data_IF_169244787179
#
_entry.id   IF_169244787179
#
_cell.length_a   1.000
_cell.length_b   1.000
_cell.length_c   1.000
_cell.angle_alpha   90.00
_cell.angle_beta   90.00
_cell.angle_gamma   90.00
#
_symmetry.space_group_name_H-M   'P 1'
#
loop_
_entity.id
_entity.type
_entity.pdbx_description
1 polymer ?
#
# COMPACT_ATOMS: atom_id res chain seq x y z
N UNK A 1 -20.46 -11.94 2.57
CA UNK A 1 -19.67 -12.69 2.97
C UNK A 1 -18.47 -11.88 2.99
N UNK A 2 -17.26 -11.46 3.99
CA UNK A 2 -16.25 -10.35 3.74
C UNK A 2 -15.43 -11.12 4.56
N UNK A 3 -14.12 -11.01 3.02
CA UNK A 3 -12.45 -11.83 3.11
C UNK A 3 -12.62 -10.88 4.18
N UNK A 4 -11.54 -11.06 4.43
CA UNK A 4 -10.54 -10.72 5.79
C UNK A 4 -9.03 -9.87 5.01
N UNK A 5 -9.09 -8.55 5.15
CA UNK A 5 -7.82 -7.62 4.82
C UNK A 5 -6.67 -7.74 5.81
N UNK A 6 -6.01 -8.09 5.43
CA UNK A 6 -4.65 -8.48 5.91
C UNK A 6 -4.52 -6.94 7.11
N UNK A 7 -4.32 -6.52 7.74
CA UNK A 7 -3.79 -5.19 8.95
C UNK A 7 -2.36 -4.90 8.41
N UNK A 8 -1.86 -3.62 8.18
CA UNK A 8 -1.16 -2.98 7.72
C UNK A 8 -0.73 -1.44 9.10
N UNK A 9 -0.28 -1.99 9.48
CA UNK A 9 -0.23 -0.72 10.62
C UNK A 9 0.40 1.00 10.24
N UNK A 10 -0.35 1.66 9.86
CA UNK A 10 -0.24 2.99 9.59
C UNK A 10 0.48 4.01 9.88
N UNK A 11 1.34 3.59 10.39
CA UNK A 11 2.45 4.62 10.89
C UNK A 11 3.77 4.89 9.88
N UNK A 12 3.75 4.43 8.88
CA UNK A 12 4.93 3.85 8.39
C UNK A 12 5.17 4.35 6.97
N UNK A 13 3.76 4.60 6.61
CA UNK A 13 4.02 5.61 4.63
C UNK A 13 4.53 7.03 4.94
N UNK A 14 5.68 7.24 4.17
CA UNK A 14 5.97 8.86 4.02
C UNK A 14 5.02 9.24 3.70
N UNK A 15 4.70 10.50 4.03
CA UNK A 15 3.70 11.87 3.74
C UNK A 15 4.35 12.23 1.73
N UNK A 16 5.63 11.49 1.35
CA UNK A 16 6.36 12.12 0.81
C UNK A 16 5.68 11.02 -0.33
N UNK A 17 5.31 9.99 -0.13
CA UNK A 17 5.13 9.11 -0.54
C UNK A 17 3.23 9.13 -1.75
N UNK A 18 3.20 9.47 -0.66
CA UNK A 18 1.79 9.99 -0.94
C UNK A 18 1.82 10.89 -2.36
N UNK A 19 2.67 11.86 -2.46
CA UNK A 19 3.28 12.32 -3.73
C UNK A 19 3.77 12.05 -5.14
N UNK A 20 4.06 10.80 -4.96
CA UNK A 20 5.23 9.83 -5.48
C UNK A 20 4.11 9.37 -6.24
N UNK A 21 4.47 9.57 -7.76
CA UNK A 21 4.00 8.15 -8.29
C UNK A 21 5.18 7.47 -8.65
N UNK A 22 4.17 6.18 -9.73
CA UNK A 22 4.76 4.68 -9.65
C UNK A 22 6.40 4.68 -9.78
N UNK A 23 6.77 5.29 -10.76
CA UNK A 23 8.29 5.32 -11.16
C UNK A 23 8.95 6.31 -9.90
N UNK A 24 8.43 7.02 -9.30
CA UNK A 24 9.37 7.88 -8.56
C UNK A 24 9.27 7.07 -7.15
N UNK A 25 8.60 5.85 -6.71
CA UNK A 25 8.66 5.17 -5.56
C UNK A 25 9.48 3.81 -6.39
N UNK A 26 9.46 3.25 -7.58
CA UNK A 26 10.50 2.51 -7.59
C UNK A 26 12.12 3.53 -7.36
N UNK A 27 12.48 4.44 -8.22
CA UNK A 27 13.19 4.88 -7.97
C UNK A 27 13.88 5.23 -6.20
N UNK A 28 12.96 5.50 -5.37
CA UNK A 28 13.45 5.54 -3.92
C UNK A 28 13.43 4.37 -3.55
N UNK A 29 12.91 3.56 -3.44
CA UNK A 29 12.71 2.29 -2.96
C UNK A 29 13.50 0.84 -3.18
N UNK A 30 13.46 1.11 -5.07
CA UNK A 30 14.27 -0.09 -6.00
C UNK A 30 15.43 0.37 -6.21
N UNK A 31 16.55 1.31 -6.20
CA UNK A 31 17.46 1.61 -6.86
C UNK A 31 18.88 1.04 -7.13
N UNK A 32 18.27 -1.09 -6.86
CA UNK A 32 19.40 -1.57 -7.12
C UNK A 32 18.43 -3.01 -8.17
N UNK A 33 17.12 -2.86 -8.13
CA UNK A 33 16.26 -3.75 -8.27
C UNK A 33 16.40 -4.79 -7.56
N UNK A 34 14.69 -5.19 -7.39
CA UNK A 34 14.18 -6.15 -6.34
C UNK A 34 13.55 -5.54 -5.10
N UNK A 35 13.78 -3.88 -4.94
CA UNK A 35 13.26 -3.70 -3.83
C UNK A 35 11.89 -3.47 -3.57
N UNK A 36 11.50 -2.91 -2.49
CA UNK A 36 9.81 -2.91 -1.85
C UNK A 36 9.50 -1.61 -0.89
N UNK A 37 8.42 -1.33 -1.01
CA UNK A 37 8.17 -0.46 -0.56
C UNK A 37 8.12 -0.96 1.37
N UNK A 38 8.46 -0.23 2.38
CA UNK A 38 8.66 -1.09 3.95
C UNK A 38 6.99 -1.54 4.27
N UNK A 39 6.12 -0.75 4.42
CA UNK A 39 4.47 -0.99 4.38
C UNK A 39 3.43 -1.71 3.52
N UNK A 40 3.98 -0.94 2.50
CA UNK A 40 2.58 -1.85 1.46
C UNK A 40 3.95 -2.79 0.75
N UNK A 41 4.17 -4.16 0.95
CA UNK A 41 4.76 -4.96 0.86
C UNK A 41 4.75 -5.82 -0.45
N UNK A 42 5.00 -6.20 -1.47
CA UNK A 42 4.78 -7.73 -2.56
C UNK A 42 3.84 -8.89 -2.03
N UNK A 43 4.29 -8.74 -0.62
CA UNK A 43 3.02 -9.79 -0.32
C UNK A 43 1.48 -9.60 -0.33
N UNK A 44 1.29 -8.13 0.06
CA UNK A 44 -0.13 -7.28 0.39
C UNK A 44 -0.33 -7.41 -1.51
N UNK A 45 0.27 -6.71 -2.46
CA UNK A 45 0.21 -6.22 -3.60
C UNK A 45 -0.50 -7.85 -4.26
N UNK A 46 0.23 -9.17 -3.91
CA UNK A 46 -0.18 -10.28 -4.62
C UNK A 46 -1.40 -10.83 -3.72
N UNK A 47 -1.71 -10.59 -2.49
CA UNK A 47 -3.10 -10.99 -2.09
C UNK A 47 -4.16 -10.14 -3.17
N UNK A 48 -3.63 -8.91 -3.37
CA UNK A 48 -4.85 -7.60 -4.10
C UNK A 48 -5.09 -8.12 -4.76
N UNK A 49 -3.77 -8.59 -5.73
CA UNK A 49 -4.28 -9.20 -7.09
C UNK A 49 -4.82 -10.56 -7.15
N UNK A 50 -4.53 -11.38 -6.44
CA UNK A 50 -5.52 -12.73 -5.75
C UNK A 50 -6.95 -12.81 -5.96
N UNK A 51 -7.18 -11.37 -4.97
CA UNK A 51 -8.56 -11.33 -5.00
C UNK A 51 -9.38 -10.09 -6.04
N UNK A 52 -8.75 -10.02 -6.89
CA UNK A 52 -9.04 -9.42 -7.85
C UNK A 52 -9.35 -7.45 -7.67
N UNK A 53 -8.57 -7.41 -6.18
CA UNK A 53 -8.67 -6.08 -5.63
C UNK A 53 -7.77 -5.06 -6.86
N UNK A 54 -6.86 -5.64 -7.24
CA UNK A 54 -6.14 -4.49 -8.26
C UNK A 54 -5.39 -5.12 -9.44
N UNK A 55 -5.45 -4.60 -10.71
CA UNK A 55 -4.55 -5.44 -11.78
C UNK A 55 -3.45 -4.88 -12.52
N UNK A 56 -3.21 -3.60 -11.53
CA UNK A 56 -2.00 -2.95 -11.34
C UNK A 56 -0.35 -3.55 -11.26
N UNK A 57 0.44 -2.80 -11.83
CA UNK A 57 1.73 -3.25 -11.52
C UNK A 57 1.95 -2.75 -10.07
N UNK A 58 2.97 -3.63 -9.50
CA UNK A 58 3.41 -3.65 -8.19
C UNK A 58 3.46 -1.47 -7.70
N UNK A 59 4.21 -0.60 -8.51
CA UNK A 59 4.33 0.23 -8.20
C UNK A 59 3.49 1.50 -8.02
N UNK A 60 2.72 1.04 -9.14
CA UNK A 60 1.24 1.66 -9.52
C UNK A 60 0.45 1.37 -8.00
N UNK A 61 0.14 0.22 -7.73
CA UNK A 61 -0.66 -0.10 -6.75
C UNK A 61 -0.29 0.13 -5.40
N UNK A 62 0.95 0.42 -5.05
CA UNK A 62 1.87 1.13 -3.96
C UNK A 62 1.46 2.53 -3.73
N UNK A 63 1.65 3.47 -5.01
CA UNK A 63 0.82 4.87 -5.37
C UNK A 63 -0.10 5.44 -4.87
N UNK A 64 -1.10 4.36 -5.44
CA UNK A 64 -2.71 4.45 -5.36
C UNK A 64 -3.11 4.19 -3.87
N UNK A 65 -3.04 3.02 -3.22
CA UNK A 65 -2.72 2.81 -1.79
C UNK A 65 -2.37 3.65 -1.36
N UNK A 66 -0.82 4.30 -0.51
CA UNK A 66 -0.77 5.33 -0.29
C UNK A 66 -1.64 6.73 -0.40
N UNK A 67 -1.96 6.96 -1.56
CA UNK A 67 -2.95 7.50 -1.73
C UNK A 67 -4.20 7.44 -0.87
N UNK A 68 -4.29 6.22 -1.20
CA UNK A 68 -5.90 5.67 -0.56
C UNK A 68 -5.95 5.81 0.59
N UNK A 69 -4.80 5.48 1.61
CA UNK A 69 -4.71 5.35 2.65
C UNK A 69 -5.39 6.94 3.55
N UNK A 70 -5.20 7.96 2.91
CA UNK A 70 -5.47 9.38 3.55
C UNK A 70 -6.90 9.41 3.11
N UNK A 71 -7.89 8.48 3.25
CA UNK A 71 -9.54 8.62 3.45
C UNK A 71 -9.95 7.56 3.79
N UNK A 72 -9.43 6.90 5.03
CA UNK A 72 -9.99 6.42 6.18
C UNK A 72 -9.26 6.68 7.48
N UNK A 73 -9.73 7.72 8.40
CA UNK A 73 -9.26 8.01 9.71
C UNK A 73 -9.86 6.48 10.05
N UNK A 74 -8.68 5.47 10.17
CA UNK A 74 -9.14 3.96 11.57
C UNK A 74 -10.25 4.87 12.90
N UNK A 75 -11.33 5.07 12.18
CA UNK A 75 -12.33 5.46 13.42
C UNK A 75 -12.75 3.73 14.12
N UNK A 76 -11.70 4.21 15.21
CA UNK A 76 -11.56 3.65 16.59
C UNK A 76 -13.29 3.44 17.11
N UNK A 77 -13.62 2.11 16.63
CA UNK A 77 -15.09 1.87 17.31
C UNK A 77 -14.05 1.17 18.57
N UNK A 78 -14.57 2.28 19.36
CA UNK A 78 -14.48 2.26 20.80
C UNK A 78 -15.51 1.26 21.04
N UNK A 79 -15.20 -0.17 21.83
CA UNK A 79 -16.55 -1.36 22.24
C UNK A 79 -15.24 -2.11 23.38
N UNK A 80 -15.26 -2.04 24.67
CA UNK A 80 -16.30 -2.03 25.57
C UNK A 80 -15.45 -1.47 26.86
#
# INVERSE_FOLDING_TARGET
MRTQRTVVSSDHIDAEDMRLNADQLDEKYNPTGGGQHPVLTKAHWRNDVAHQVTTAGYWEWVSQTAKDVSIEPVILEIIH
#
